data_IF_122965086246
#
_entry.id   IF_122965086246
#
_cell.length_a   1.000
_cell.length_b   1.000
_cell.length_c   1.000
_cell.angle_alpha   90.00
_cell.angle_beta   90.00
_cell.angle_gamma   90.00
#
_symmetry.space_group_name_H-M   'P 1'
#
loop_
_entity.id
_entity.type
_entity.pdbx_description
1 polymer ?
#
# COMPACT_ATOMS: atom_id res chain seq x y z
N UNK A 1 -5.28 18.23 11.73
CA UNK A 1 -6.02 19.71 11.02
C UNK A 1 -6.70 19.16 9.68
N UNK A 2 -8.23 19.56 9.72
CA UNK A 2 -8.89 19.49 8.64
C UNK A 2 -8.67 20.75 7.60
N UNK A 3 -7.96 20.44 6.13
CA UNK A 3 -7.60 21.59 5.35
C UNK A 3 -8.81 21.68 5.05
N UNK A 4 -9.21 23.35 5.44
CA UNK A 4 -9.74 24.00 4.03
C UNK A 4 -10.32 23.76 2.69
N UNK A 5 -11.11 23.40 2.47
CA UNK A 5 -11.08 23.11 0.54
C UNK A 5 -10.62 24.03 -0.39
N UNK A 6 -10.65 25.76 0.36
CA UNK A 6 -10.16 26.91 0.14
C UNK A 6 -8.99 26.88 -0.46
N UNK A 7 -8.54 25.99 0.17
CA UNK A 7 -6.65 26.43 0.33
C UNK A 7 -6.11 24.94 0.12
N UNK A 8 -7.09 24.49 -1.15
CA UNK A 8 -6.52 23.23 -2.00
C UNK A 8 -6.26 23.79 -3.04
N UNK A 9 -4.72 23.35 -3.07
CA UNK A 9 -4.11 23.88 -4.80
C UNK A 9 -4.68 23.07 -5.97
N UNK A 10 -5.18 22.30 -5.98
CA UNK A 10 -6.09 21.24 -6.57
C UNK A 10 -7.18 21.93 -6.37
N UNK A 11 -8.31 22.15 -7.53
CA UNK A 11 -9.84 21.69 -7.43
C UNK A 11 -10.14 20.65 -6.96
N UNK A 12 -9.51 19.58 -7.37
CA UNK A 12 -10.23 17.54 -7.09
C UNK A 12 -9.68 17.79 -5.93
N UNK A 13 -9.07 18.15 -4.85
CA UNK A 13 -9.21 17.77 -3.78
C UNK A 13 -9.77 19.11 -2.88
N UNK A 14 -10.43 19.69 -3.11
CA UNK A 14 -11.85 20.90 -2.81
C UNK A 14 -12.95 20.79 -3.33
N UNK A 15 -12.70 22.13 -4.31
CA UNK A 15 -14.47 22.19 -4.74
C UNK A 15 -15.11 21.00 -5.57
N UNK A 16 -14.19 20.22 -5.85
CA UNK A 16 -14.99 18.84 -6.51
C UNK A 16 -14.35 17.33 -5.60
N UNK A 17 -13.85 17.45 -4.57
CA UNK A 17 -13.80 16.21 -4.02
C UNK A 17 -14.75 15.81 -3.80
N UNK A 18 -16.00 16.18 -2.99
CA UNK A 18 -17.38 15.02 -3.06
C UNK A 18 -16.92 14.04 -4.21
N UNK A 19 -17.03 14.73 -5.53
CA UNK A 19 -17.36 13.59 -6.73
C UNK A 19 -16.27 12.93 -7.33
N UNK A 20 -14.87 13.56 -6.45
CA UNK A 20 -13.74 12.96 -7.24
C UNK A 20 -13.32 11.77 -5.81
N UNK A 21 -14.32 11.29 -4.46
CA UNK A 21 -14.06 10.46 -3.60
C UNK A 21 -13.87 8.96 -3.70
N UNK A 22 -14.66 8.64 -4.97
CA UNK A 22 -14.49 6.95 -5.43
C UNK A 22 -12.73 7.06 -6.37
N UNK A 23 -12.79 8.06 -6.89
CA UNK A 23 -11.28 8.12 -7.60
C UNK A 23 -9.99 8.01 -6.55
N UNK A 24 -10.10 8.52 -5.53
CA UNK A 24 -9.22 8.65 -4.17
C UNK A 24 -8.94 7.54 -3.44
N UNK A 25 -9.55 6.29 -3.60
CA UNK A 25 -10.13 5.18 -2.95
C UNK A 25 -8.60 4.44 -3.93
N UNK A 26 -8.77 5.11 -5.37
CA UNK A 26 -7.66 4.03 -6.47
C UNK A 26 -6.29 4.98 -6.91
N UNK A 27 -6.63 6.36 -6.70
CA UNK A 27 -5.40 7.45 -6.78
C UNK A 27 -4.71 8.07 -5.97
N UNK A 28 -5.41 7.78 -4.79
CA UNK A 28 -4.58 8.52 -3.64
C UNK A 28 -3.29 7.96 -3.27
N UNK A 29 -2.29 8.52 -2.48
CA UNK A 29 -1.06 7.81 -2.23
C UNK A 29 -1.17 6.87 -0.86
N UNK A 30 -2.14 6.40 -0.41
CA UNK A 30 -2.62 5.78 0.54
C UNK A 30 -2.82 4.63 -0.35
N UNK A 31 -3.33 4.20 -1.51
CA UNK A 31 -4.14 3.18 -2.07
C UNK A 31 -3.11 2.89 -3.06
N UNK A 32 -2.13 3.94 -3.77
CA UNK A 32 -0.43 3.50 -4.07
C UNK A 32 0.38 2.69 -3.24
N UNK A 33 0.18 3.23 -2.38
CA UNK A 33 1.14 2.64 -1.21
C UNK A 33 0.22 0.94 -0.91
N UNK A 34 -0.74 0.90 -0.57
CA UNK A 34 -1.53 -0.18 -0.05
C UNK A 34 -1.88 -1.62 -1.82
N UNK A 35 -1.89 -1.16 -2.43
CA UNK A 35 -1.26 -1.69 -3.36
C UNK A 35 0.12 -2.12 -4.19
N UNK A 36 0.63 -1.33 -3.54
CA UNK A 36 2.27 -1.38 -3.54
C UNK A 36 2.98 -3.06 -2.37
N UNK A 37 2.03 -3.06 -1.26
CA UNK A 37 2.28 -4.04 -0.58
C UNK A 37 2.01 -5.06 -1.27
N UNK A 38 0.91 -5.21 -1.45
CA UNK A 38 -0.49 -6.25 -1.99
C UNK A 38 0.63 -6.80 -3.33
N UNK A 39 1.31 -5.79 -3.76
CA UNK A 39 2.05 -6.67 -5.16
C UNK A 39 3.55 -7.51 -4.52
N UNK A 40 4.04 -6.31 -3.86
CA UNK A 40 5.12 -7.64 -3.10
C UNK A 40 4.99 -8.45 -2.40
N UNK A 41 4.08 -8.54 -1.51
CA UNK A 41 3.01 -10.06 -1.03
C UNK A 41 2.93 -11.03 -2.13
N UNK A 42 2.41 -10.51 -2.93
CA UNK A 42 1.75 -11.50 -4.13
C UNK A 42 2.83 -12.17 -5.00
N UNK A 43 3.98 -11.56 -5.16
CA UNK A 43 5.24 -11.93 -5.88
C UNK A 43 6.04 -12.36 -4.40
N UNK A 44 6.46 -12.38 -3.39
CA UNK A 44 6.51 -13.12 -2.41
C UNK A 44 6.46 -14.51 -2.51
N UNK A 45 4.64 -14.60 -2.31
CA UNK A 45 3.45 -16.07 -2.28
C UNK A 45 4.01 -16.62 -3.92
N UNK A 46 4.50 -16.27 -4.58
CA UNK A 46 4.20 -16.51 -5.66
C UNK A 46 5.68 -17.16 -5.96
N UNK A 47 6.65 -16.77 -5.45
CA UNK A 47 8.51 -16.82 -5.59
C UNK A 47 8.38 -18.20 -4.95
N UNK A 48 7.45 -18.33 -3.31
CA UNK A 48 7.29 -19.55 -2.67
C UNK A 48 6.98 -20.95 -3.76
N UNK A 49 5.99 -20.61 -4.08
CA UNK A 49 5.60 -21.79 -5.15
C UNK A 49 6.69 -22.48 -6.11
N UNK A 50 7.61 -21.98 -6.87
CA UNK A 50 8.81 -22.18 -7.49
C UNK A 50 10.16 -22.90 -7.01
N UNK A 51 9.71 -24.37 -6.93
CA UNK A 51 10.42 -25.22 -6.36
C UNK A 51 12.36 -24.89 -6.99
N UNK A 52 12.13 -24.60 -8.36
CA UNK A 52 13.59 -23.90 -8.34
C UNK A 52 14.52 -22.84 -7.17
N UNK A 53 12.95 -22.45 -6.85
CA UNK A 53 14.07 -21.29 -5.94
C UNK A 53 14.94 -21.90 -4.13
N UNK A 54 16.25 -22.05 -4.36
CA UNK A 54 16.51 -22.70 -3.20
C UNK A 54 17.04 -21.48 -2.03
N UNK A 55 16.13 -22.23 -0.80
CA UNK A 55 16.19 -21.75 0.20
C UNK A 55 15.02 -21.20 0.33
N UNK A 56 14.13 -20.73 -0.58
CA UNK A 56 12.18 -20.72 0.08
C UNK A 56 12.01 -21.69 -0.07
N UNK A 57 10.80 -22.03 1.19
CA UNK A 57 10.02 -23.66 1.08
C UNK A 57 8.93 -22.99 0.66
N UNK A 58 7.99 -24.01 -0.08
CA UNK A 58 6.41 -23.50 0.14
C UNK A 58 6.02 -23.23 1.28
N UNK A 59 5.16 -21.89 1.13
CA UNK A 59 4.12 -21.46 1.77
C UNK A 59 3.24 -22.56 2.67
N UNK A 60 2.94 -22.55 3.50
CA UNK A 60 1.84 -23.30 4.37
C UNK A 60 0.60 -22.31 3.81
N UNK A 61 -0.63 -23.03 3.89
CA UNK A 61 -1.82 -22.41 3.45
C UNK A 61 -2.14 -21.48 4.69
N UNK A 62 -1.20 -21.34 5.65
CA UNK A 62 -1.88 -20.29 7.29
C UNK A 62 -0.87 -19.03 6.71
N UNK A 63 0.36 -19.34 6.38
CA UNK A 63 1.42 -18.45 6.52
C UNK A 63 0.79 -17.52 5.00
N UNK A 64 0.55 -17.83 3.81
CA UNK A 64 -0.18 -17.43 2.88
C UNK A 64 -0.86 -16.55 3.29
N UNK A 65 -2.01 -17.23 3.97
CA UNK A 65 -3.22 -16.58 4.81
C UNK A 65 -2.62 -14.86 5.61
N UNK A 66 -1.59 -15.25 6.25
CA UNK A 66 -1.41 -14.46 6.74
C UNK A 66 -0.79 -13.04 5.80
N UNK A 67 -0.06 -13.57 5.47
CA UNK A 67 0.57 -12.72 4.18
C UNK A 67 -0.63 -11.50 3.48
N UNK A 68 -1.34 -12.33 3.35
CA UNK A 68 -2.79 -11.72 2.30
C UNK A 68 -3.59 -10.65 3.51
N UNK A 69 -3.93 -11.07 4.85
CA UNK A 69 -4.59 -10.53 5.42
C UNK A 69 -3.62 -9.08 5.88
N UNK A 70 -2.34 -9.04 5.97
CA UNK A 70 -1.21 -7.68 5.91
C UNK A 70 -1.78 -6.61 4.58
N UNK A 71 -2.36 -7.20 3.67
CA UNK A 71 -3.38 -6.38 2.60
C UNK A 71 -4.69 -6.28 2.64
N UNK A 72 -5.33 -7.03 3.31
CA UNK A 72 -6.87 -6.99 3.71
C UNK A 72 -6.99 -5.86 4.70
N UNK A 73 -6.09 -6.11 5.72
CA UNK A 73 -6.15 -5.50 7.19
C UNK A 73 -5.39 -3.89 7.29
N UNK A 74 -5.08 -3.68 5.59
CA UNK A 74 -4.25 -2.44 5.32
C UNK A 74 -4.67 -1.34 5.88
N UNK A 75 -4.30 -0.53 6.89
CA UNK A 75 -4.84 0.03 7.23
C UNK A 75 -3.73 1.67 7.12
N UNK A 76 -4.62 3.52 7.55
CA UNK A 76 -3.69 4.35 7.20
C UNK A 76 -2.64 4.62 8.58
N UNK A 77 -2.51 3.86 9.48
CA UNK A 77 -1.76 3.50 10.26
C UNK A 77 -0.19 2.95 9.58
N UNK A 78 -0.51 1.65 9.20
CA UNK A 78 0.43 1.62 7.97
C UNK A 78 1.08 1.86 6.76
N UNK A 79 0.31 3.08 6.34
CA UNK A 79 1.02 4.17 5.07
C UNK A 79 1.32 4.82 5.54
N UNK A 80 1.01 5.49 7.10
CA UNK A 80 2.22 6.38 7.99
C UNK A 80 2.96 5.91 8.16
N UNK A 81 3.38 4.51 8.30
CA UNK A 81 4.77 3.93 8.71
C UNK A 81 5.64 3.66 7.69
N UNK A 82 5.31 3.22 6.38
CA UNK A 82 6.09 3.38 5.19
C UNK A 82 6.38 4.88 5.13
N UNK A 83 5.75 5.84 5.42
CA UNK A 83 6.22 7.22 4.91
C UNK A 83 7.19 7.57 5.90
N UNK A 84 6.99 6.85 7.21
CA UNK A 84 8.43 6.75 8.17
C UNK A 84 9.41 6.41 8.05
N UNK A 85 9.53 5.06 7.28
CA UNK A 85 10.40 4.67 7.04
C UNK A 85 11.00 5.44 5.59
N UNK A 86 10.34 6.16 4.50
CA UNK A 86 10.69 6.26 3.35
C UNK A 86 11.56 7.73 3.54
N UNK A 87 11.03 8.54 4.84
CA UNK A 87 11.76 9.74 5.71
C UNK A 87 13.39 9.30 5.85
N UNK A 88 14.00 8.17 5.61
CA UNK A 88 15.28 7.74 5.95
C UNK A 88 15.48 7.38 4.89
N UNK A 89 15.00 6.68 4.17
CA UNK A 89 15.31 5.77 2.89
C UNK A 89 15.03 6.91 1.74
N UNK A 90 14.84 7.81 1.76
CA UNK A 90 14.58 8.71 0.39
C UNK A 90 13.87 7.59 -0.52
N UNK A 91 13.10 6.91 -0.73
CA UNK A 91 12.77 5.68 -1.70
C UNK A 91 11.27 5.46 -1.63
N UNK A 92 10.61 5.68 -1.98
CA UNK A 92 9.03 4.96 -2.02
C UNK A 92 8.77 3.56 -1.76
N UNK A 93 9.31 3.02 -2.47
CA UNK A 93 9.57 1.10 -3.00
C UNK A 93 10.36 0.86 -2.20
N UNK A 94 11.24 1.15 -1.49
CA UNK A 94 12.12 0.82 -0.66
C UNK A 94 11.41 0.72 0.82
N UNK A 95 10.39 2.02 1.45
CA UNK A 95 9.90 1.88 2.23
C UNK A 95 8.70 0.95 2.49
N UNK A 96 8.58 0.58 1.54
CA UNK A 96 7.39 -0.78 0.98
C UNK A 96 8.02 -1.80 1.76
#
# INVERSE_FOLDING_TARGET
MKKDDLLSISPLDGRYSDVCKDIGDVFSEYSLIKHRVYVEIKWFIFLSKIDKIKGLPKLKPKDEKFLLDIYNDFSLSDARSVKKLESTTKHDVKAI
#
